data_IF_491314309355
#
_entry.id   IF_491314309355
#
_cell.length_a   1.000
_cell.length_b   1.000
_cell.length_c   1.000
_cell.angle_alpha   90.00
_cell.angle_beta   90.00
_cell.angle_gamma   90.00
#
_symmetry.space_group_name_H-M   'P 1'
#
loop_
_entity.id
_entity.type
_entity.pdbx_description
1 polymer ?
#
# COMPACT_ATOMS: atom_id res chain seq x y z
N UNK A 1 -28.53 1.29 42.87
CA UNK A 1 -29.52 2.09 42.04
C UNK A 1 -28.58 3.73 41.53
N UNK A 2 -27.46 2.95 41.62
CA UNK A 2 -26.83 4.74 41.41
C UNK A 2 -25.73 5.04 40.30
N UNK A 3 -25.31 3.75 39.21
CA UNK A 3 -24.71 3.46 37.98
C UNK A 3 -25.43 3.10 36.66
N UNK A 4 -26.51 3.24 36.96
CA UNK A 4 -27.15 2.75 35.43
C UNK A 4 -28.04 4.30 35.08
N UNK A 5 -27.99 5.12 35.77
CA UNK A 5 -28.41 6.56 35.35
C UNK A 5 -27.55 7.51 34.95
N UNK A 6 -26.33 7.03 35.26
CA UNK A 6 -25.16 8.06 34.35
C UNK A 6 -24.70 7.32 33.41
N UNK A 7 -25.23 6.21 32.92
CA UNK A 7 -25.14 5.95 31.46
C UNK A 7 -26.12 6.37 30.42
N UNK A 8 -27.13 6.13 30.91
CA UNK A 8 -28.09 6.06 30.20
C UNK A 8 -28.24 7.98 29.59
N UNK A 9 -28.03 9.07 30.99
CA UNK A 9 -27.75 10.51 30.15
C UNK A 9 -26.65 10.95 29.20
N UNK A 10 -25.53 10.02 29.30
CA UNK A 10 -24.43 10.21 28.72
C UNK A 10 -24.62 9.18 27.03
N UNK A 11 -25.42 8.93 26.81
CA UNK A 11 -25.72 8.23 25.29
C UNK A 11 -26.83 8.83 24.67
N UNK A 12 -27.65 9.68 25.28
CA UNK A 12 -28.64 10.62 24.64
C UNK A 12 -28.38 12.04 24.44
N UNK A 13 -26.81 12.43 25.05
CA UNK A 13 -26.33 13.81 24.94
C UNK A 13 -25.23 13.32 23.70
N UNK A 14 -24.68 12.43 23.59
CA UNK A 14 -23.83 11.97 22.29
C UNK A 14 -24.50 11.74 20.82
N UNK A 15 -26.08 10.80 21.44
CA UNK A 15 -26.37 10.90 19.68
C UNK A 15 -27.07 12.36 19.07
N UNK A 16 -27.52 13.21 20.58
CA UNK A 16 -27.79 14.63 19.81
C UNK A 16 -26.56 15.72 19.42
N UNK A 17 -25.60 15.29 19.57
CA UNK A 17 -24.34 16.22 19.14
C UNK A 17 -23.85 15.62 18.00
N UNK A 18 -23.58 14.12 17.40
CA UNK A 18 -24.08 12.96 16.25
C UNK A 18 -24.67 13.89 15.33
N UNK A 19 -25.94 13.73 15.47
CA UNK A 19 -27.20 13.97 14.70
C UNK A 19 -27.17 15.72 14.21
N UNK A 20 -26.81 16.40 15.20
CA UNK A 20 -26.65 18.24 14.52
C UNK A 20 -25.31 17.90 14.30
N UNK A 21 -24.15 17.04 13.97
CA UNK A 21 -23.10 17.43 13.05
C UNK A 21 -23.49 16.95 12.01
N UNK A 22 -23.61 16.12 11.68
CA UNK A 22 -24.08 15.50 10.26
C UNK A 22 -25.81 16.36 9.90
N UNK A 23 -26.45 16.86 10.46
CA UNK A 23 -26.98 18.29 9.34
C UNK A 23 -26.33 19.09 9.30
N UNK A 24 -25.71 19.64 10.18
CA UNK A 24 -24.43 20.83 9.51
C UNK A 24 -23.56 20.02 8.14
N UNK A 25 -23.04 18.97 8.35
CA UNK A 25 -22.06 18.71 7.06
C UNK A 25 -23.42 18.36 5.71
N UNK A 26 -24.94 18.12 5.97
CA UNK A 26 -25.79 18.01 4.94
C UNK A 26 -25.99 19.97 4.36
N UNK A 27 -26.01 20.50 5.41
CA UNK A 27 -26.79 22.14 5.26
C UNK A 27 -24.99 22.45 4.33
N UNK A 28 -24.06 22.35 4.94
CA UNK A 28 -22.72 23.01 4.52
C UNK A 28 -22.19 22.58 2.81
N UNK A 29 -22.26 21.11 2.88
CA UNK A 29 -21.76 20.28 1.69
C UNK A 29 -23.48 19.80 0.42
N UNK A 30 -24.40 20.17 0.78
CA UNK A 30 -25.22 20.33 0.03
C UNK A 30 -25.45 18.66 -0.91
N UNK A 31 -25.04 19.06 -2.01
CA UNK A 31 -24.78 18.08 -2.73
C UNK A 31 -23.93 17.16 -3.24
N UNK A 32 -23.01 17.54 -2.39
CA UNK A 32 -22.05 16.95 -2.27
C UNK A 32 -21.48 16.26 -1.08
N UNK A 33 -22.75 16.10 -0.20
CA UNK A 33 -22.96 15.01 0.53
C UNK A 33 -24.14 14.18 0.18
N UNK A 34 -24.07 12.75 0.53
CA UNK A 34 -24.81 12.08 0.33
C UNK A 34 -25.03 10.44 1.70
N UNK A 35 -26.22 10.30 1.77
CA UNK A 35 -26.80 9.08 2.94
C UNK A 35 -27.20 8.06 1.82
N UNK A 36 -26.80 7.58 0.70
CA UNK A 36 -27.38 6.81 -0.21
C UNK A 36 -27.33 5.57 0.08
N UNK A 37 -28.04 4.34 0.26
CA UNK A 37 -27.20 3.08 0.92
C UNK A 37 -25.68 2.44 -0.04
N UNK A 38 -26.30 2.64 -0.88
CA UNK A 38 -25.29 1.75 -2.40
C UNK A 38 -23.61 2.46 -1.75
N UNK A 39 -23.69 4.08 -1.97
CA UNK A 39 -22.79 4.83 -1.37
C UNK A 39 -22.24 4.76 0.05
N UNK A 40 -22.53 4.27 0.86
CA UNK A 40 -21.99 3.94 2.25
C UNK A 40 -21.77 2.62 2.02
N UNK A 41 -22.50 1.96 1.49
CA UNK A 41 -21.73 0.35 1.50
C UNK A 41 -20.59 0.28 0.40
N UNK A 42 -20.02 1.22 -0.60
CA UNK A 42 -19.01 1.41 -1.25
C UNK A 42 -17.92 1.95 -0.29
N UNK A 43 -18.48 3.12 0.98
CA UNK A 43 -17.07 3.35 1.36
C UNK A 43 -16.86 2.86 2.77
N UNK A 44 -17.51 1.42 3.05
CA UNK A 44 -17.46 0.73 4.35
C UNK A 44 -16.46 -0.16 4.59
N UNK A 45 -15.51 -0.36 3.12
CA UNK A 45 -14.72 -1.85 3.52
C UNK A 45 -13.92 -1.33 2.43
N UNK A 46 -12.65 -1.77 2.85
CA UNK A 46 -11.75 -1.64 1.25
C UNK A 46 -11.30 -3.51 0.58
N UNK A 47 -10.48 -3.67 -0.52
CA UNK A 47 -9.74 -4.86 -0.42
C UNK A 47 -9.86 -6.44 0.62
N UNK A 48 -9.77 -5.88 2.03
CA UNK A 48 -9.37 -6.50 2.97
C UNK A 48 -10.44 -7.65 3.24
N UNK A 49 -9.81 -8.50 3.88
CA UNK A 49 -11.06 -9.08 4.35
C UNK A 49 -11.41 -9.04 6.36
N UNK A 50 -11.17 -7.64 6.79
CA UNK A 50 -11.73 -7.06 7.59
C UNK A 50 -12.79 -6.57 7.71
N UNK A 51 -13.78 -6.84 8.55
CA UNK A 51 -14.96 -6.61 8.90
C UNK A 51 -15.70 -5.14 8.30
N UNK A 52 -16.58 -4.83 7.76
CA UNK A 52 -16.76 -3.53 7.34
C UNK A 52 -17.41 -2.31 8.17
N UNK A 53 -17.23 -1.72 7.93
CA UNK A 53 -17.53 -0.43 8.95
C UNK A 53 -18.46 0.68 8.29
N UNK A 54 -19.95 0.38 8.39
CA UNK A 54 -20.16 1.69 7.35
C UNK A 54 -20.39 3.12 8.25
N UNK A 55 -20.01 4.20 7.34
CA UNK A 55 -19.95 5.61 7.66
C UNK A 55 -21.75 6.21 7.66
N UNK A 56 -22.04 7.22 8.06
CA UNK A 56 -23.14 7.82 8.89
C UNK A 56 -23.46 8.53 7.41
N UNK A 57 -22.15 9.09 6.99
CA UNK A 57 -22.45 10.09 5.70
C UNK A 57 -21.24 9.78 4.44
N UNK A 58 -21.42 10.18 3.21
CA UNK A 58 -20.02 10.69 2.75
C UNK A 58 -20.05 12.06 2.34
N UNK A 59 -18.51 12.80 1.97
CA UNK A 59 -19.03 13.54 1.91
C UNK A 59 -18.19 14.02 0.93
N UNK A 60 -17.86 14.54 -0.72
CA UNK A 60 -17.00 14.72 -1.77
C UNK A 60 -16.91 16.05 -1.59
N UNK A 61 -15.08 16.24 -1.08
CA UNK A 61 -14.26 17.42 -1.20
C UNK A 61 -14.36 17.54 -2.70
N UNK A 62 -14.34 18.74 -3.29
CA UNK A 62 -13.48 19.14 -4.49
C UNK A 62 -12.92 20.69 -4.27
N UNK A 63 -11.98 20.95 -3.08
CA UNK A 63 -11.17 21.85 -2.87
C UNK A 63 -10.53 21.30 -1.08
N UNK A 64 -9.14 21.98 -0.72
CA UNK A 64 -8.91 21.96 0.10
C UNK A 64 -9.72 22.83 1.31
N UNK A 65 -10.38 24.22 0.92
CA UNK A 65 -11.45 24.18 1.87
C UNK A 65 -12.37 23.95 2.06
N UNK A 66 -13.04 22.77 1.73
CA UNK A 66 -14.07 21.39 1.78
C UNK A 66 -13.73 21.06 2.88
N UNK A 67 -12.46 20.39 2.56
CA UNK A 67 -11.70 19.50 3.58
C UNK A 67 -11.65 20.10 4.86
N UNK A 68 -11.19 21.42 5.00
CA UNK A 68 -10.77 22.12 5.93
C UNK A 68 -12.37 22.74 7.03
N UNK A 69 -13.35 22.46 6.00
CA UNK A 69 -14.49 22.80 6.91
C UNK A 69 -15.46 21.42 7.09
N UNK A 70 -15.36 20.13 6.48
CA UNK A 70 -15.73 19.17 7.16
C UNK A 70 -15.33 19.05 8.52
N UNK A 71 -13.93 18.78 8.62
CA UNK A 71 -12.72 18.76 9.91
C UNK A 71 -12.95 19.69 10.73
N UNK A 72 -13.58 20.98 10.53
CA UNK A 72 -13.88 21.94 11.77
C UNK A 72 -15.28 21.15 12.12
N UNK A 73 -16.23 21.05 11.20
CA UNK A 73 -17.65 20.28 11.71
C UNK A 73 -17.13 19.07 12.36
N UNK A 74 -16.67 18.48 12.45
CA UNK A 74 -16.64 16.82 12.58
C UNK A 74 -15.91 17.03 14.03
N UNK A 75 -14.72 18.20 14.09
CA UNK A 75 -14.04 18.40 15.33
C UNK A 75 -14.79 19.24 16.36
N UNK A 76 -16.01 20.22 15.95
CA UNK A 76 -17.13 20.36 17.31
C UNK A 76 -17.89 19.45 17.72
N UNK A 77 -18.54 18.27 16.53
CA UNK A 77 -19.14 17.71 17.10
C UNK A 77 -18.80 16.22 17.40
N UNK A 78 -17.62 15.89 17.47
CA UNK A 78 -17.04 14.83 18.03
C UNK A 78 -17.17 13.71 16.68
N UNK A 79 -17.75 14.00 15.66
CA UNK A 79 -18.08 13.06 14.61
C UNK A 79 -16.37 12.33 13.82
N UNK A 80 -16.18 11.40 14.20
CA UNK A 80 -15.16 10.33 13.24
C UNK A 80 -15.31 10.72 11.78
N UNK A 81 -14.15 11.21 11.29
CA UNK A 81 -13.30 11.19 9.80
C UNK A 81 -13.09 10.32 9.30
N UNK A 82 -13.40 9.57 8.55
CA UNK A 82 -12.38 8.47 7.49
C UNK A 82 -12.16 9.16 6.13
N UNK A 83 -10.69 9.36 5.95
CA UNK A 83 -10.08 9.90 4.92
C UNK A 83 -10.39 9.07 3.55
N UNK A 84 -11.07 8.58 2.78
CA UNK A 84 -11.11 7.87 1.22
C UNK A 84 -11.07 8.55 0.18
N UNK A 85 -9.68 7.77 -0.84
CA UNK A 85 -9.62 7.44 -2.08
C UNK A 85 -10.32 6.47 -2.86
N UNK A 86 -9.58 5.40 -3.18
CA UNK A 86 -10.75 4.23 -4.06
C UNK A 86 -11.04 2.86 -3.30
N UNK A 87 -10.33 2.74 -1.58
CA UNK A 87 -10.93 2.04 -1.23
C UNK A 87 -9.59 0.78 -1.57
N UNK A 88 -8.86 0.60 -1.84
CA UNK A 88 -8.14 -0.31 -2.55
C UNK A 88 -6.66 -0.85 -1.58
N UNK A 89 -7.04 -0.61 0.06
CA UNK A 89 -6.26 -0.58 0.61
C UNK A 89 -6.47 -2.77 1.40
N UNK A 90 -5.68 -2.93 2.08
CA UNK A 90 -5.54 -4.29 2.18
C UNK A 90 -5.69 -4.81 3.61
N UNK A 91 -5.81 -3.64 4.94
CA UNK A 91 -6.09 -3.94 5.92
C UNK A 91 -6.76 -3.16 6.97
N UNK A 92 -7.89 -2.59 6.27
CA UNK A 92 -9.30 -2.35 6.63
C UNK A 92 -8.91 -0.61 6.78
N UNK A 93 -8.29 0.00 6.75
CA UNK A 93 -7.55 1.02 6.59
C UNK A 93 -9.55 2.18 6.22
N UNK A 94 -10.16 2.31 5.94
CA UNK A 94 -11.37 2.91 5.14
C UNK A 94 -12.18 2.52 5.62
N UNK A 95 -12.32 1.38 7.04
CA UNK A 95 -13.35 1.01 7.52
C UNK A 95 -13.89 2.00 8.33
N UNK A 96 -15.01 2.38 8.80
CA UNK A 96 -15.62 3.09 9.13
C UNK A 96 -16.31 3.16 10.74
N UNK A 97 -15.20 2.38 11.42
CA UNK A 97 -15.63 1.05 13.06
C UNK A 97 -16.66 2.04 13.62
N UNK A 98 -16.70 3.35 13.60
CA UNK A 98 -17.62 4.29 14.49
C UNK A 98 -17.97 5.39 13.70
N UNK A 99 -18.59 4.76 12.78
CA UNK A 99 -19.38 5.17 11.62
C UNK A 99 -18.54 6.83 11.49
N UNK A 100 -19.22 7.97 11.36
CA UNK A 100 -18.77 9.45 11.17
C UNK A 100 -19.15 9.94 10.04
N UNK A 101 -18.10 10.50 9.13
CA UNK A 101 -18.21 11.23 7.68
C UNK A 101 -17.12 10.26 7.82
N UNK A 102 -17.10 9.67 5.79
CA UNK A 102 -16.20 8.92 4.99
C UNK A 102 -16.26 10.78 3.89
N UNK A 103 -14.77 10.94 3.77
CA UNK A 103 -14.55 11.81 3.34
C UNK A 103 -13.44 11.53 1.81
N UNK A 104 -14.60 11.82 0.95
CA UNK A 104 -14.05 11.35 -0.66
C UNK A 104 -13.20 12.28 -1.35
N UNK A 105 -12.31 12.12 -1.77
CA UNK A 105 -10.89 12.85 -2.39
C UNK A 105 -11.14 12.44 -3.60
N UNK A 106 -11.70 11.62 -4.22
CA UNK A 106 -11.56 11.57 -5.98
C UNK A 106 -12.23 12.74 -6.59
N UNK A 107 -12.99 13.45 -6.44
CA UNK A 107 -13.16 14.57 -7.19
C UNK A 107 -12.06 15.92 -6.63
N UNK A 108 -10.81 15.72 -5.69
CA UNK A 108 -9.84 16.83 -5.96
C UNK A 108 -8.98 15.97 -6.96
N UNK A 109 -8.59 15.57 -8.07
CA UNK A 109 -8.30 14.85 -9.23
C UNK A 109 -7.23 15.82 -10.25
N UNK A 110 -6.77 16.92 -10.24
CA UNK A 110 -6.12 17.81 -10.63
C UNK A 110 -4.61 17.70 -10.60
N UNK A 111 -4.30 18.07 -11.96
CA UNK A 111 -2.51 18.57 -12.17
C UNK A 111 -2.83 20.06 -11.98
N UNK A 112 -2.19 19.95 -10.69
CA UNK A 112 -1.43 21.74 -10.11
C UNK A 112 -0.57 22.24 -10.80
N UNK A 113 0.18 21.24 -11.24
CA UNK A 113 1.54 22.15 -11.75
C UNK A 113 2.51 20.63 -12.03
N UNK A 114 3.42 21.40 -13.32
CA UNK A 114 4.26 20.38 -13.66
C UNK A 114 5.64 21.22 -13.51
N UNK A 115 6.77 20.44 -13.70
CA UNK A 115 8.04 21.37 -13.70
C UNK A 115 9.11 20.31 -14.47
N UNK A 116 9.44 20.12 -15.83
CA UNK A 116 10.02 19.33 -16.64
C UNK A 116 11.47 19.66 -15.90
N UNK A 117 11.81 20.93 -15.70
CA UNK A 117 13.21 21.09 -15.23
C UNK A 117 13.88 20.91 -13.77
N UNK A 118 12.93 20.83 -12.96
CA UNK A 118 13.15 20.21 -12.06
C UNK A 118 12.80 19.17 -11.66
N UNK A 119 12.43 18.32 -12.35
CA UNK A 119 11.25 17.11 -12.39
C UNK A 119 10.57 16.70 -11.50
N UNK A 120 9.56 17.38 -11.23
CA UNK A 120 8.41 17.24 -10.02
C UNK A 120 7.55 17.58 -10.43
N UNK A 121 6.19 17.32 -9.75
CA UNK A 121 4.76 17.68 -10.44
C UNK A 121 4.08 18.12 -8.70
N UNK A 122 2.86 18.69 -8.61
CA UNK A 122 2.14 18.79 -7.55
C UNK A 122 0.32 18.64 -8.10
N UNK A 123 -0.33 17.58 -7.33
CA UNK A 123 -1.09 17.13 -7.78
C UNK A 123 -2.04 17.27 -6.50
N UNK A 124 -3.54 17.29 -6.67
CA UNK A 124 -4.50 16.86 -5.58
C UNK A 124 -4.13 15.41 -5.55
N UNK A 125 -4.80 15.05 -3.96
CA UNK A 125 -4.87 13.99 -3.66
C UNK A 125 -5.55 13.21 -3.99
N UNK A 126 -6.58 12.63 -4.45
CA UNK A 126 -7.44 11.96 -5.60
C UNK A 126 -7.45 11.70 -7.08
N UNK A 127 -6.45 12.28 -7.25
CA UNK A 127 -5.79 11.77 -8.74
C UNK A 127 -5.10 10.07 -8.85
N UNK A 128 -5.97 9.51 -9.59
CA UNK A 128 -5.40 8.36 -9.86
C UNK A 128 -3.97 7.83 -10.29
N UNK A 129 -3.45 6.97 -10.11
CA UNK A 129 -2.11 6.38 -10.60
C UNK A 129 -1.89 6.50 -12.17
N UNK A 130 -3.41 5.92 -12.57
CA UNK A 130 -3.22 5.86 -13.79
C UNK A 130 -3.25 7.01 -14.99
N UNK A 131 -4.21 8.16 -14.24
CA UNK A 131 -4.43 9.37 -14.59
C UNK A 131 -3.15 9.94 -14.14
N UNK A 132 -2.13 10.31 -13.21
CA UNK A 132 -1.29 10.83 -13.76
C UNK A 132 -0.05 10.52 -14.48
N UNK A 133 -0.21 9.29 -14.87
CA UNK A 133 0.89 8.25 -16.19
C UNK A 133 0.43 9.07 -17.54
N UNK A 134 -0.57 9.19 -17.76
CA UNK A 134 -0.89 10.01 -18.85
C UNK A 134 -0.51 11.22 -19.07
N UNK A 135 -0.73 11.92 -17.99
CA UNK A 135 -0.68 13.09 -17.85
C UNK A 135 1.07 13.22 -17.84
N UNK A 136 1.62 12.98 -17.74
CA UNK A 136 3.58 12.70 -17.46
C UNK A 136 3.91 12.35 -19.01
N UNK A 137 2.95 11.80 -19.73
CA UNK A 137 3.57 10.93 -21.05
C UNK A 137 3.81 12.81 -21.73
N UNK A 138 3.24 13.57 -22.24
CA UNK A 138 3.53 14.55 -23.03
C UNK A 138 5.05 15.38 -22.42
N UNK A 139 4.97 15.27 -21.60
CA UNK A 139 6.52 16.33 -20.86
C UNK A 139 7.86 14.70 -20.82
N UNK A 140 7.42 13.63 -20.85
CA UNK A 140 8.84 12.63 -21.20
C UNK A 140 8.97 12.02 -19.84
N UNK A 141 8.04 12.30 -18.99
CA UNK A 141 8.06 11.70 -17.65
C UNK A 141 7.09 11.04 -17.24
N UNK A 142 7.87 10.17 -15.97
CA UNK A 142 6.70 9.10 -15.67
C UNK A 142 7.10 9.28 -13.59
N UNK A 143 6.29 8.67 -13.21
CA UNK A 143 6.23 8.82 -11.78
C UNK A 143 6.12 7.26 -11.28
N UNK A 144 7.48 6.37 -10.80
CA UNK A 144 7.66 5.11 -10.89
C UNK A 144 7.22 4.64 -9.56
N UNK A 145 5.90 4.96 -8.83
CA UNK A 145 5.62 3.93 -7.68
C UNK A 145 4.38 3.36 -8.15
N UNK A 146 4.04 2.03 -8.45
CA UNK A 146 3.64 0.99 -9.12
C UNK A 146 2.64 -0.14 -8.54
N UNK A 147 1.85 0.26 -7.29
CA UNK A 147 1.51 -0.72 -6.79
C UNK A 147 0.28 -1.62 -7.35
N UNK A 148 -0.03 -2.60 -7.21
CA UNK A 148 -0.78 -3.63 -7.64
C UNK A 148 -2.34 -3.07 -8.50
N UNK A 149 -3.07 -1.63 -7.82
CA UNK A 149 -4.19 -1.69 -7.92
C UNK A 149 -3.80 0.41 -8.29
N UNK A 150 -4.82 0.66 -9.23
CA UNK A 150 -5.32 2.07 -9.49
C UNK A 150 -5.47 3.03 -8.71
N UNK A 151 -4.89 2.96 -7.42
CA UNK A 151 -5.11 3.87 -6.64
C UNK A 151 -4.70 5.08 -6.48
N UNK A 152 -5.58 6.27 -5.87
CA UNK A 152 -5.36 7.44 -5.41
C UNK A 152 -3.52 8.04 -5.19
N UNK A 153 -3.12 9.28 -5.57
CA UNK A 153 -2.39 9.79 -5.18
C UNK A 153 -1.83 9.85 -3.65
N UNK A 154 -3.16 10.12 -3.15
CA UNK A 154 -3.05 10.41 -1.53
C UNK A 154 -3.09 9.46 -1.15
N UNK A 155 -4.05 7.95 -1.38
CA UNK A 155 -3.83 7.12 -0.54
C UNK A 155 -2.92 6.43 -0.45
N UNK A 156 -1.68 6.01 -1.76
CA UNK A 156 -0.61 5.76 -2.00
C UNK A 156 0.04 6.41 -1.17
N UNK A 157 0.06 8.22 -1.13
CA UNK A 157 1.11 8.78 0.25
C UNK A 157 0.36 8.33 1.58
N UNK A 158 -0.50 8.32 2.09
CA UNK A 158 -1.47 8.03 3.37
C UNK A 158 -0.99 6.19 3.81
N UNK A 159 -0.96 5.61 2.74
CA UNK A 159 -0.50 4.01 3.37
C UNK A 159 0.86 3.84 3.15
N UNK A 160 2.06 5.06 2.49
CA UNK A 160 3.09 4.73 1.87
C UNK A 160 3.68 3.82 1.06
N UNK A 161 2.74 3.69 -0.05
CA UNK A 161 2.76 2.18 -0.67
C UNK A 161 4.12 2.66 -1.47
N UNK A 162 4.46 1.40 -2.01
CA UNK A 162 5.25 0.96 -2.85
C UNK A 162 5.36 0.22 -4.02
N UNK A 163 5.81 -0.54 -5.04
CA UNK A 163 5.44 -1.34 -6.00
C UNK A 163 6.82 -2.29 -6.83
N UNK A 164 6.43 -2.54 -7.36
CA UNK A 164 7.64 -3.23 -8.63
C UNK A 164 8.48 -2.47 -8.74
N UNK A 165 8.62 -1.51 -8.72
CA UNK A 165 9.87 -0.42 -9.33
C UNK A 165 10.74 0.40 -7.92
N UNK A 166 10.34 -0.17 -6.62
CA UNK A 166 10.79 0.25 -5.25
C UNK A 166 11.95 0.50 -5.23
N UNK A 167 12.80 -1.16 -5.76
CA UNK A 167 14.19 -1.47 -6.03
C UNK A 167 15.54 -0.39 -6.39
N UNK A 168 14.60 0.12 -7.30
CA UNK A 168 15.36 1.45 -8.34
C UNK A 168 15.27 2.82 -7.40
N UNK A 169 13.78 3.16 -7.57
CA UNK A 169 13.18 4.54 -7.46
C UNK A 169 13.00 4.91 -6.23
N UNK A 170 12.91 4.20 -5.13
CA UNK A 170 12.25 4.40 -4.04
C UNK A 170 10.65 3.92 -4.29
N UNK A 171 10.31 3.88 -2.79
CA UNK A 171 8.49 4.14 -2.26
C UNK A 171 8.38 5.76 -2.77
N UNK A 172 7.00 5.64 -1.63
CA UNK A 172 6.71 6.71 -1.23
C UNK A 172 7.19 8.08 -0.70
N UNK A 173 7.28 7.34 0.40
CA UNK A 173 8.36 8.22 1.28
C UNK A 173 9.57 8.68 0.74
N UNK A 174 10.55 8.06 -0.32
CA UNK A 174 11.58 9.05 -0.52
C UNK A 174 11.44 9.49 -1.83
N UNK A 175 9.87 9.73 -2.57
CA UNK A 175 9.13 10.43 -3.88
C UNK A 175 8.51 11.31 -3.71
N UNK A 176 7.60 11.62 -2.38
CA UNK A 176 6.82 12.70 -1.95
C UNK A 176 7.39 13.90 -1.30
N UNK A 177 7.86 14.55 -1.94
CA UNK A 177 8.80 16.05 -2.01
C UNK A 177 7.87 16.91 -0.74
N UNK A 178 6.91 17.02 -0.65
CA UNK A 178 6.10 18.17 0.46
C UNK A 178 4.25 17.69 0.34
N UNK A 179 3.66 17.93 0.87
CA UNK A 179 2.38 18.04 0.73
C UNK A 179 1.48 19.19 1.66
N UNK A 180 0.42 19.51 1.10
CA UNK A 180 -0.68 20.22 1.90
C UNK A 180 -1.50 18.96 2.24
N UNK A 181 -1.55 19.28 4.00
CA UNK A 181 -2.33 18.72 4.74
C UNK A 181 -3.59 19.38 5.37
N UNK A 182 -4.52 19.34 5.65
CA UNK A 182 -5.47 19.89 6.67
C UNK A 182 -5.48 18.89 8.02
N UNK A 183 -5.09 19.64 9.18
CA UNK A 183 -4.93 18.99 10.68
C UNK A 183 -6.59 18.96 11.35
N UNK A 184 -6.77 18.11 12.14
CA UNK A 184 -8.22 18.28 12.79
C UNK A 184 -9.10 19.35 13.12
N UNK A 185 -8.26 20.31 13.51
CA UNK A 185 -9.04 21.90 13.69
C UNK A 185 -9.18 22.18 12.67
N UNK A 186 -9.04 22.24 11.37
CA UNK A 186 -9.09 22.68 9.97
C UNK A 186 -8.37 23.45 9.63
N UNK A 187 -6.95 23.63 10.34
CA UNK A 187 -5.35 24.51 9.86
C UNK A 187 -4.90 23.55 8.76
N UNK A 188 -4.53 24.46 7.80
CA UNK A 188 -3.56 24.25 6.36
C UNK A 188 -2.37 24.17 6.67
N UNK A 189 -2.07 23.10 6.52
CA UNK A 189 -0.22 23.42 6.75
C UNK A 189 0.19 23.00 5.43
N UNK A 190 1.77 23.22 4.82
CA UNK A 190 2.59 23.08 4.01
C UNK A 190 3.67 21.90 4.66
N UNK A 191 4.10 20.93 4.78
CA UNK A 191 4.62 20.18 4.95
C UNK A 191 6.11 19.87 4.57
N UNK A 192 6.83 20.86 3.47
CA UNK A 192 7.75 20.63 2.87
C UNK A 192 7.80 21.99 1.87
N UNK A 193 8.76 21.28 0.86
CA UNK A 193 9.14 22.40 -0.59
C UNK A 193 9.55 21.75 -1.27
N UNK A 194 9.96 22.38 -2.64
CA UNK A 194 10.22 21.43 -3.50
C UNK A 194 11.81 21.40 -3.66
N UNK A 195 12.82 22.28 -2.70
CA UNK A 195 14.22 22.06 -2.63
C UNK A 195 14.09 20.68 -2.68
N UNK A 196 15.03 20.11 -2.95
CA UNK A 196 16.11 18.57 -2.87
C UNK A 196 16.51 18.59 -1.55
N UNK A 197 16.87 19.37 -1.10
CA UNK A 197 17.19 18.87 0.63
C UNK A 197 16.67 20.70 1.46
N UNK A 198 16.82 20.22 3.08
CA UNK A 198 16.41 20.91 3.92
C UNK A 198 16.53 20.39 5.13
N UNK A 199 17.03 21.43 5.66
CA UNK A 199 17.39 21.35 7.23
C UNK A 199 16.54 22.32 8.42
N UNK A 200 15.56 22.59 7.53
CA UNK A 200 14.77 23.28 8.57
C UNK A 200 13.43 23.12 9.18
N UNK A 201 13.87 22.54 10.39
CA UNK A 201 12.88 21.76 11.38
C UNK A 201 12.37 20.27 11.38
N UNK A 202 11.43 20.27 11.67
CA UNK A 202 11.09 18.81 11.86
C UNK A 202 10.87 18.58 10.66
N UNK A 203 10.55 17.25 9.92
CA UNK A 203 10.60 16.03 8.72
C UNK A 203 9.00 16.31 9.20
N UNK A 204 8.26 16.94 8.79
CA UNK A 204 6.57 16.53 8.86
C UNK A 204 6.04 15.72 7.46
N UNK A 205 7.15 16.01 6.15
CA UNK A 205 6.60 15.46 5.53
C UNK A 205 6.64 13.72 5.63
N UNK A 206 7.79 12.90 6.40
CA UNK A 206 7.97 11.67 6.45
C UNK A 206 7.06 11.48 7.69
N UNK A 207 6.44 11.95 8.49
CA UNK A 207 6.05 12.09 9.34
C UNK A 207 4.11 11.52 8.94
N UNK A 208 3.42 12.48 7.98
CA UNK A 208 1.84 12.19 7.07
C UNK A 208 2.34 10.99 6.01
N UNK A 209 3.64 10.91 5.38
CA UNK A 209 3.74 9.40 4.50
C UNK A 209 3.18 8.51 5.54
N UNK A 210 2.80 7.54 5.19
CA UNK A 210 2.01 5.89 6.48
C UNK A 210 1.53 6.50 7.29
N UNK A 211 0.89 7.48 7.45
CA UNK A 211 -0.26 8.45 8.40
C UNK A 211 -1.36 7.29 8.29
N UNK A 212 -2.07 6.92 7.00
CA UNK A 212 -2.91 5.92 7.34
C UNK A 212 -4.42 7.39 7.50
N UNK A 213 -4.26 8.53 7.49
CA UNK A 213 -5.07 9.18 7.41
C UNK A 213 -5.76 9.74 8.95
N UNK A 214 -4.81 9.21 9.68
CA UNK A 214 -4.57 9.35 11.30
C UNK A 214 -4.44 10.30 11.74
N UNK A 215 -3.53 11.01 10.99
CA UNK A 215 -3.06 12.20 11.69
C UNK A 215 -3.96 13.65 11.12
N UNK A 216 -4.53 14.06 9.92
CA UNK A 216 -5.21 14.66 9.06
C UNK A 216 -5.36 14.29 7.64
N UNK A 217 -5.92 15.39 7.13
CA UNK A 217 -5.97 14.44 5.50
C UNK A 217 -5.06 15.88 4.32
N UNK A 218 -4.76 14.36 3.59
CA UNK A 218 -3.53 14.96 2.74
C UNK A 218 -4.52 15.37 1.23
N UNK A 219 -4.46 16.43 1.05
CA UNK A 219 -5.20 17.36 -0.27
C UNK A 219 -4.69 17.44 -1.12
N UNK A 220 -3.09 17.79 -1.29
CA UNK A 220 -2.38 18.23 -2.58
C UNK A 220 -0.86 17.81 -2.07
N UNK A 221 -0.12 17.10 -3.47
CA UNK A 221 1.49 16.86 -3.14
C UNK A 221 2.22 16.95 -3.75
N UNK A 222 2.89 17.19 -3.72
CA UNK A 222 4.47 17.17 -4.65
C UNK A 222 5.29 16.22 -4.99
N UNK A 223 5.19 15.36 -5.95
CA UNK A 223 6.01 14.50 -6.26
C UNK A 223 7.12 14.52 -6.87
N UNK A 224 8.14 13.72 -6.79
CA UNK A 224 9.74 13.86 -7.60
C UNK A 224 9.20 12.52 -8.59
N UNK A 225 9.51 13.47 -10.14
CA UNK A 225 9.31 12.54 -11.29
C UNK A 225 10.77 12.02 -11.93
N UNK A 226 10.54 11.45 -12.69
CA UNK A 226 12.34 10.11 -13.44
C UNK A 226 11.51 10.55 -15.11
N UNK A 227 12.08 11.00 -15.78
CA UNK A 227 12.71 10.97 -17.42
C UNK A 227 12.22 9.42 -17.71
N UNK A 228 11.65 9.21 -18.55
CA UNK A 228 11.61 8.01 -19.51
C UNK A 228 12.52 7.56 -20.03
N UNK A 229 13.18 6.41 -19.33
CA UNK A 229 14.50 5.82 -19.70
C UNK A 229 14.32 5.57 -21.13
N UNK A 230 15.47 6.08 -21.75
CA UNK A 230 16.03 5.77 -23.44
C UNK A 230 15.47 4.20 -23.47
N UNK A 231 15.78 3.06 -23.28
CA UNK A 231 15.73 2.04 -22.92
C UNK A 231 15.53 0.84 -21.77
N UNK A 232 14.59 0.42 -22.41
CA UNK A 232 14.16 -1.00 -20.95
C UNK A 232 14.15 -2.27 -21.88
N UNK A 233 14.78 -2.55 -21.04
CA UNK A 233 15.04 -4.32 -20.92
C UNK A 233 14.08 -5.17 -19.84
N UNK A 234 13.52 -6.13 -20.48
CA UNK A 234 12.56 -7.22 -19.29
C UNK A 234 13.23 -8.44 -19.81
N UNK A 235 13.89 -8.96 -18.39
CA UNK A 235 14.15 -10.93 -18.20
C UNK A 235 13.51 -11.52 -17.92
N UNK A 236 13.28 -12.76 -17.88
CA UNK A 236 13.22 -13.97 -16.87
C UNK A 236 14.21 -15.08 -16.95
N UNK A 237 14.26 -15.40 -15.85
CA UNK A 237 14.93 -17.09 -15.63
C UNK A 237 14.11 -17.85 -14.39
N UNK A 238 14.34 -19.43 -14.92
CA UNK A 238 13.62 -20.30 -14.44
C UNK A 238 14.72 -20.76 -13.12
N UNK A 239 14.34 -21.25 -11.66
CA UNK A 239 15.18 -21.79 -11.13
C UNK A 239 13.80 -23.25 -10.44
N UNK A 240 15.22 -24.35 -10.38
CA UNK A 240 14.51 -25.34 -9.44
C UNK A 240 14.37 -25.48 -8.00
N UNK A 241 14.67 -24.22 -7.32
CA UNK A 241 14.75 -24.32 -5.89
C UNK A 241 14.34 -22.61 -5.46
N UNK A 242 13.37 -22.46 -4.39
CA UNK A 242 13.12 -20.65 -4.23
C UNK A 242 14.92 -19.94 -3.24
N UNK A 243 15.62 -20.84 -2.87
CA UNK A 243 16.81 -20.65 -1.84
C UNK A 243 17.49 -20.52 -2.80
N UNK A 244 18.08 -20.84 -4.29
CA UNK A 244 18.54 -20.41 -5.47
C UNK A 244 18.45 -19.20 -5.80
N UNK A 245 17.41 -18.90 -6.63
CA UNK A 245 16.42 -17.91 -7.19
C UNK A 245 16.48 -16.69 -5.92
N UNK A 246 16.45 -16.70 -4.79
CA UNK A 246 16.68 -15.43 -4.25
C UNK A 246 17.99 -15.27 -3.37
N UNK A 247 19.29 -16.34 -3.07
CA UNK A 247 20.02 -16.02 -3.62
C UNK A 247 20.83 -15.10 -4.81
N UNK A 248 20.13 -15.74 -5.84
CA UNK A 248 20.89 -14.78 -6.97
C UNK A 248 20.20 -13.35 -7.04
N UNK A 249 18.99 -13.22 -6.51
CA UNK A 249 18.38 -11.65 -6.07
C UNK A 249 19.72 -10.83 -5.51
N UNK A 250 19.88 -11.72 -3.99
CA UNK A 250 20.75 -11.19 -3.24
C UNK A 250 22.25 -10.31 -3.79
N UNK A 251 22.59 -11.59 -4.29
CA UNK A 251 23.85 -10.98 -5.61
C UNK A 251 24.21 -10.00 -6.53
N UNK A 252 22.37 -10.23 -6.85
CA UNK A 252 22.75 -8.91 -7.99
C UNK A 252 22.44 -7.54 -7.26
N UNK A 253 21.83 -7.42 -6.10
CA UNK A 253 21.63 -5.92 -5.46
C UNK A 253 23.20 -5.73 -4.38
N UNK A 254 23.71 -6.62 -4.25
CA UNK A 254 25.04 -6.61 -3.51
C UNK A 254 26.14 -6.52 -4.83
N UNK A 255 26.05 -6.68 -5.97
CA UNK A 255 26.82 -6.29 -6.91
C UNK A 255 26.68 -5.25 -7.51
N UNK A 256 25.66 -4.52 -7.07
CA UNK A 256 25.10 -3.27 -7.79
C UNK A 256 24.65 -3.36 -8.84
N UNK A 257 24.30 -4.32 -9.88
CA UNK A 257 23.28 -4.44 -10.68
C UNK A 257 22.11 -3.41 -10.94
N UNK A 258 22.17 -2.81 -12.00
CA UNK A 258 20.59 -1.63 -11.52
C UNK A 258 19.58 -2.38 -12.01
N UNK A 259 19.10 -3.22 -11.47
CA UNK A 259 17.82 -3.33 -11.68
C UNK A 259 16.94 -2.22 -11.37
N UNK A 260 16.12 -2.52 -12.21
CA UNK A 260 14.48 -1.16 -12.16
C UNK A 260 13.20 -1.94 -11.08
N UNK A 261 12.96 -3.54 -11.53
CA UNK A 261 12.18 -4.27 -11.14
C UNK A 261 13.13 -5.53 -11.07
N UNK A 262 12.68 -6.37 -9.97
CA UNK A 262 13.22 -7.87 -9.91
C UNK A 262 11.71 -8.23 -8.57
N UNK A 263 11.04 -9.51 -9.57
CA UNK A 263 10.15 -9.67 -9.05
C UNK A 263 10.45 -11.58 -9.25
N UNK A 264 9.91 -12.46 -7.64
CA UNK A 264 9.83 -13.87 -7.69
C UNK A 264 7.88 -14.07 -8.25
N UNK A 265 8.05 -15.24 -8.85
CA UNK A 265 6.82 -16.27 -8.84
C UNK A 265 7.29 -17.54 -8.36
N UNK A 266 6.79 -18.27 -7.25
CA UNK A 266 6.76 -19.31 -7.24
C UNK A 266 6.19 -20.48 -8.29
N UNK A 267 6.65 -21.38 -8.25
CA UNK A 267 6.46 -22.26 -9.21
C UNK A 267 4.87 -22.93 -8.78
N UNK A 268 4.17 -22.83 -7.50
CA UNK A 268 2.67 -22.63 -7.41
C UNK A 268 1.79 -21.51 -8.18
N UNK A 269 2.25 -20.29 -8.05
CA UNK A 269 1.69 -19.22 -8.88
C UNK A 269 2.36 -19.37 -10.20
N UNK A 270 3.04 -20.07 -10.47
CA UNK A 270 3.12 -20.49 -12.11
C UNK A 270 2.41 -21.24 -12.61
N UNK A 271 2.22 -22.02 -11.82
CA UNK A 271 1.00 -23.30 -12.87
C UNK A 271 -0.50 -22.17 -12.75
N UNK A 272 -0.92 -21.39 -11.34
CA UNK A 272 -2.22 -20.91 -11.51
C UNK A 272 -1.87 -19.76 -12.65
N UNK A 273 -0.98 -19.11 -13.09
CA UNK A 273 -0.93 -18.23 -14.10
C UNK A 273 -1.60 -19.06 -15.58
N UNK A 274 -0.67 -20.32 -15.64
CA UNK A 274 -0.45 -21.03 -16.89
C UNK A 274 -1.93 -21.64 -16.82
N UNK A 275 -2.72 -22.37 -16.03
CA UNK A 275 -4.20 -22.34 -16.20
C UNK A 275 -5.44 -21.68 -16.15
N UNK A 276 -4.53 -19.83 -15.72
CA UNK A 276 -5.38 -19.08 -15.92
C UNK A 276 -5.51 -18.27 -17.08
N UNK A 277 -4.49 -18.21 -17.52
CA UNK A 277 -4.06 -16.72 -18.47
C UNK A 277 -4.33 -18.05 -19.97
N UNK A 278 -3.91 -20.07 -19.95
CA UNK A 278 -3.59 -20.17 -21.57
C UNK A 278 -2.22 -19.85 -21.46
N UNK A 279 -1.61 -19.54 -21.07
CA UNK A 279 -0.05 -20.06 -21.10
C UNK A 279 0.78 -21.02 -21.14
N UNK A 280 1.74 -21.62 -21.43
CA UNK A 280 2.73 -22.43 -21.06
C UNK A 280 3.86 -22.24 -20.89
N UNK A 281 3.73 -21.08 -19.99
CA UNK A 281 5.51 -21.25 -19.03
C UNK A 281 5.87 -22.63 -18.10
N UNK A 282 7.62 -22.80 -18.36
CA UNK A 282 8.12 -23.77 -17.58
C UNK A 282 7.42 -23.77 -16.16
N UNK A 283 6.58 -24.79 -15.45
CA UNK A 283 6.36 -24.69 -13.76
C UNK A 283 7.47 -24.93 -12.79
N UNK A 284 8.30 -23.91 -13.24
CA UNK A 284 9.65 -23.94 -11.76
C UNK A 284 9.23 -22.32 -11.12
N UNK A 285 10.31 -22.26 -10.21
CA UNK A 285 9.96 -20.87 -9.99
C UNK A 285 10.77 -20.24 -10.79
N UNK A 286 9.89 -18.69 -10.59
CA UNK A 286 10.74 -17.69 -11.67
C UNK A 286 11.48 -16.22 -10.90
N UNK A 287 11.90 -15.54 -11.60
CA UNK A 287 11.83 -13.68 -11.72
C UNK A 287 11.94 -13.60 -12.72
N UNK A 288 11.64 -12.29 -12.72
CA UNK A 288 11.24 -11.28 -13.38
C UNK A 288 11.97 -9.89 -13.30
N UNK A 289 12.65 -9.63 -14.12
CA UNK A 289 13.83 -8.27 -14.08
C UNK A 289 13.36 -7.25 -14.92
N UNK A 290 13.95 -6.08 -14.83
CA UNK A 290 13.68 -5.06 -15.68
C UNK A 290 14.67 -4.04 -15.46
N UNK A 291 15.36 -3.45 -16.94
CA UNK A 291 16.38 -2.37 -16.56
C UNK A 291 16.00 -1.30 -17.75
N UNK A 292 16.49 0.11 -17.03
CA UNK A 292 16.33 0.99 -17.34
C UNK A 292 17.39 1.88 -17.33
N UNK A 293 17.68 2.54 -18.81
CA UNK A 293 19.19 3.38 -18.92
C UNK A 293 18.80 4.01 -20.35
N UNK A 294 20.33 3.62 -20.28
CA UNK A 294 20.69 3.86 -22.50
C UNK A 294 20.71 2.64 -22.54
N UNK A 295 21.02 2.67 -23.59
CA UNK A 295 20.71 0.72 -24.67
C UNK A 295 22.38 0.55 -23.97
N UNK A 296 23.52 1.24 -24.23
CA UNK A 296 24.57 0.77 -23.71
C UNK A 296 24.70 -0.01 -22.59
N UNK A 297 24.45 0.77 -22.13
CA UNK A 297 24.09 0.65 -19.86
C UNK A 297 22.76 -0.64 -19.54
N UNK A 298 22.17 -0.94 -20.42
CA UNK A 298 21.05 -1.52 -20.41
C UNK A 298 21.75 -3.36 -20.49
N UNK A 299 22.49 -3.25 -22.36
CA UNK A 299 22.72 -4.17 -22.12
C UNK A 299 24.17 -4.92 -21.57
N UNK A 300 24.88 -3.93 -20.70
CA UNK A 300 25.71 -4.39 -20.12
C UNK A 300 25.02 -4.71 -18.57
N UNK A 301 24.09 -4.21 -18.04
CA UNK A 301 23.41 -4.96 -16.37
C UNK A 301 22.47 -6.33 -17.40
N UNK A 302 22.00 -5.91 -18.18
CA UNK A 302 21.55 -7.67 -18.70
C UNK A 302 22.84 -8.28 -19.06
N UNK A 303 23.60 -8.31 -19.24
CA UNK A 303 24.84 -9.13 -19.59
C UNK A 303 25.45 -9.63 -18.28
N UNK A 304 25.74 -9.32 -17.00
CA UNK A 304 26.05 -9.26 -15.70
C UNK A 304 25.12 -9.82 -14.95
N UNK A 305 23.81 -9.69 -15.11
CA UNK A 305 22.78 -10.21 -14.60
C UNK A 305 22.55 -11.43 -14.84
N UNK A 306 22.57 -11.65 -15.99
CA UNK A 306 22.43 -13.23 -16.62
C UNK A 306 23.37 -14.24 -16.46
N UNK A 307 24.96 -13.20 -16.22
CA UNK A 307 26.07 -14.26 -15.82
C UNK A 307 26.17 -14.77 -14.48
N UNK A 308 25.80 -13.64 -13.29
CA UNK A 308 24.92 -14.06 -11.77
C UNK A 308 24.43 -15.42 -11.61
N UNK A 309 22.64 -14.94 -12.70
CA UNK A 309 21.64 -15.76 -12.46
C UNK A 309 22.20 -17.05 -12.62
N UNK A 310 23.09 -17.52 -13.84
CA UNK A 310 23.72 -18.61 -14.42
C UNK A 310 24.85 -19.30 -12.83
N UNK A 311 24.92 -18.52 -12.12
CA UNK A 311 26.16 -18.99 -11.41
C UNK A 311 25.74 -19.76 -10.04
N UNK A 312 24.24 -18.83 -10.05
CA UNK A 312 23.22 -19.51 -8.74
C UNK A 312 22.32 -20.44 -9.25
N UNK A 313 22.60 -21.07 -10.72
CA UNK A 313 21.68 -22.01 -11.22
C UNK A 313 20.51 -22.43 -11.70
N UNK A 314 20.00 -20.27 -12.47
CA UNK A 314 19.79 -20.30 -12.87
C UNK A 314 19.42 -20.56 -14.41
N UNK A 315 18.20 -21.34 -14.62
CA UNK A 315 18.12 -21.85 -16.56
C UNK A 315 17.07 -20.93 -17.62
N UNK A 316 16.83 -21.33 -18.89
CA UNK A 316 16.09 -20.73 -19.62
C UNK A 316 15.96 -19.31 -19.54
N UNK A 317 17.12 -18.14 -19.43
CA UNK A 317 17.24 -16.73 -19.10
C UNK A 317 17.12 -16.11 -20.96
N UNK A 318 16.10 -15.57 -20.47
CA UNK A 318 15.19 -14.52 -21.66
C UNK A 318 15.59 -13.02 -21.69
N UNK A 319 15.78 -12.50 -22.34
CA UNK A 319 15.60 -10.57 -22.30
C UNK A 319 14.62 -10.41 -23.40
N UNK A 320 14.50 -9.04 -23.43
CA UNK A 320 13.58 -8.52 -24.78
C UNK A 320 13.70 -6.84 -24.84
N UNK A 321 14.36 -6.06 -25.23
CA UNK A 321 13.68 -4.68 -25.19
C UNK A 321 12.47 -4.58 -26.33
N UNK A 322 12.35 -5.29 -27.02
CA UNK A 322 10.78 -5.44 -27.60
C UNK A 322 9.30 -5.19 -26.53
N UNK A 323 8.81 -3.87 -26.91
CA UNK A 323 7.60 -3.93 -25.69
C UNK A 323 6.71 -4.91 -25.64
N UNK A 324 6.59 -5.39 -27.44
CA UNK A 324 5.20 -6.59 -27.55
C UNK A 324 5.90 -7.42 -26.17
N UNK A 325 6.69 -8.00 -26.41
CA UNK A 325 7.33 -9.16 -25.54
C UNK A 325 7.62 -8.83 -24.04
N UNK A 326 8.40 -7.79 -23.95
CA UNK A 326 8.12 -7.17 -22.03
C UNK A 326 6.64 -7.20 -21.56
N UNK A 327 5.57 -6.94 -23.01
CA UNK A 327 4.82 -7.10 -21.69
C UNK A 327 4.07 -8.23 -21.64
N UNK A 328 4.37 -9.28 -22.70
CA UNK A 328 4.16 -10.77 -22.19
C UNK A 328 4.60 -11.25 -21.07
N UNK A 329 5.95 -10.65 -21.04
CA UNK A 329 7.08 -11.24 -19.65
C UNK A 329 6.55 -10.62 -18.66
N UNK A 330 6.04 -9.75 -18.51
CA UNK A 330 5.17 -9.00 -17.06
C UNK A 330 3.74 -9.66 -16.97
N UNK A 331 2.99 -10.68 -17.86
CA UNK A 331 1.65 -10.90 -18.07
C UNK A 331 1.44 -11.52 -16.89
N UNK A 332 2.55 -12.38 -16.94
CA UNK A 332 2.21 -13.50 -15.80
C UNK A 332 2.02 -13.10 -14.22
N UNK A 333 3.20 -11.90 -14.29
CA UNK A 333 2.90 -11.49 -12.60
C UNK A 333 1.80 -10.40 -12.55
N UNK A 334 1.46 -10.15 -13.63
CA UNK A 334 0.32 -9.40 -13.20
C UNK A 334 -0.99 -9.92 -12.99
N UNK A 335 -1.33 -11.14 -14.06
CA UNK A 335 -1.95 -11.90 -13.71
C UNK A 335 -1.92 -12.55 -12.28
N UNK A 336 -0.78 -12.64 -11.56
CA UNK A 336 -1.02 -13.92 -10.50
C UNK A 336 -1.97 -13.85 -9.38
N UNK A 337 -2.39 -12.76 -9.15
CA UNK A 337 -3.24 -12.78 -7.77
C UNK A 337 -4.34 -13.42 -8.35
N UNK A 338 -5.12 -12.68 -9.42
CA UNK A 338 -6.19 -13.44 -10.30
C UNK A 338 -5.92 -14.66 -10.13
N UNK A 339 -5.17 -15.37 -11.08
CA UNK A 339 -5.01 -16.76 -11.10
C UNK A 339 -4.60 -17.40 -10.18
N UNK A 340 -3.98 -17.05 -9.06
CA UNK A 340 -4.16 -17.84 -7.55
C UNK A 340 -5.64 -17.75 -6.71
N UNK A 341 -6.48 -17.14 -7.17
CA UNK A 341 -8.19 -16.78 -6.62
C UNK A 341 -8.91 -17.35 -7.53
N UNK A 342 -8.73 -17.70 -8.60
CA UNK A 342 -9.29 -18.51 -9.78
C UNK A 342 -9.63 -19.76 -9.74
N UNK A 343 -8.14 -20.09 -8.44
CA UNK A 343 -7.98 -21.84 -8.24
C UNK A 343 -9.29 -22.16 -7.54
N UNK A 344 -10.12 -21.39 -6.88
CA UNK A 344 -11.21 -22.08 -5.98
C UNK A 344 -12.04 -21.31 -5.84
N UNK A 345 -13.54 -20.99 -7.28
CA UNK A 345 -13.91 -20.66 -7.29
C UNK A 345 -14.63 -19.72 -6.26
N UNK A 346 -15.65 -18.88 -6.03
CA UNK A 346 -16.27 -18.35 -4.80
C UNK A 346 -15.51 -17.89 -3.46
N UNK A 347 -13.79 -18.05 -3.60
CA UNK A 347 -13.13 -17.57 -2.49
C UNK A 347 -12.91 -16.17 -2.39
N UNK A 348 -12.04 -16.15 -0.98
CA UNK A 348 -11.51 -14.54 -1.18
C UNK A 348 -9.77 -14.91 -1.06
N UNK A 349 -8.91 -13.86 -1.15
CA UNK A 349 -7.61 -13.95 -1.15
C UNK A 349 -7.36 -13.20 0.56
N UNK A 350 -6.20 -13.98 0.83
CA UNK A 350 -5.79 -13.35 2.05
C UNK A 350 -4.37 -13.35 2.06
N UNK A 351 -4.21 -12.19 1.67
CA UNK A 351 -2.33 -11.86 1.23
C UNK A 351 -1.64 -11.21 2.53
N UNK A 352 -0.75 -12.22 2.93
CA UNK A 352 0.64 -11.53 3.69
C UNK A 352 1.37 -10.72 3.17
N UNK A 353 1.66 -9.51 4.26
CA UNK A 353 2.84 -8.85 3.96
C UNK A 353 3.82 -8.88 5.16
N UNK A 354 5.11 -8.95 4.29
CA UNK A 354 6.74 -8.89 5.29
C UNK A 354 7.77 -8.56 4.52
N UNK A 355 8.78 -7.68 5.13
CA UNK A 355 9.81 -7.44 4.46
C UNK A 355 11.26 -7.83 5.39
N UNK A 356 12.35 -8.25 5.20
CA UNK A 356 13.37 -8.67 5.77
C UNK A 356 14.42 -8.23 4.92
N UNK A 357 15.61 -8.01 6.04
CA UNK A 357 16.74 -7.86 5.13
C UNK A 357 17.34 -8.48 4.12
N UNK A 358 17.58 -7.72 2.94
CA UNK A 358 17.75 -8.97 1.60
C UNK A 358 18.82 -10.39 1.73
N UNK A 359 19.52 -9.98 3.11
CA UNK A 359 20.49 -11.19 2.86
C UNK A 359 20.03 -12.45 4.13
N UNK A 360 18.90 -12.12 4.41
CA UNK A 360 17.97 -13.46 5.12
C UNK A 360 16.77 -13.50 4.56
N UNK A 361 16.93 -12.69 3.26
CA UNK A 361 15.14 -12.99 2.56
C UNK A 361 15.18 -14.70 1.44
N UNK A 362 16.59 -14.97 1.27
CA UNK A 362 15.87 -16.43 1.00
C UNK A 362 15.97 -18.08 2.00
N UNK A 363 16.06 -17.34 3.25
CA UNK A 363 16.15 -18.06 4.58
C UNK A 363 14.74 -18.00 4.71
N UNK A 364 14.26 -16.88 5.19
CA UNK A 364 12.56 -16.13 5.28
C UNK A 364 11.36 -16.85 4.76
N UNK A 365 11.98 -16.95 3.06
CA UNK A 365 11.34 -17.59 2.02
C UNK A 365 11.36 -19.14 1.96
N UNK A 366 12.28 -19.81 2.32
CA UNK A 366 12.56 -21.07 2.54
C UNK A 366 11.69 -21.78 3.38
N UNK A 367 11.78 -21.28 4.94
CA UNK A 367 10.91 -21.48 6.08
C UNK A 367 9.44 -21.39 5.91
N UNK A 368 9.19 -20.35 5.16
CA UNK A 368 7.83 -19.86 4.87
C UNK A 368 7.25 -20.76 3.96
N UNK A 369 7.97 -21.50 3.47
CA UNK A 369 7.26 -22.18 1.96
C UNK A 369 7.13 -23.80 2.67
N UNK A 370 8.56 -23.89 3.59
CA UNK A 370 7.87 -25.20 4.46
C UNK A 370 6.62 -25.18 5.21
N UNK A 371 6.56 -23.74 6.22
CA UNK A 371 5.24 -24.22 6.66
C UNK A 371 4.02 -23.65 5.93
N UNK A 372 4.23 -23.38 4.41
CA UNK A 372 3.21 -23.83 3.92
C UNK A 372 2.66 -25.03 3.42
N UNK A 373 3.87 -26.17 3.39
CA UNK A 373 3.69 -27.30 2.94
C UNK A 373 3.30 -28.14 4.05
N UNK A 374 3.58 -27.51 5.57
CA UNK A 374 3.03 -28.89 6.85
C UNK A 374 1.80 -27.97 7.30
N UNK A 375 1.63 -27.26 6.78
CA UNK A 375 0.21 -26.34 7.38
C UNK A 375 -0.53 -26.87 6.25
N UNK A 376 -0.30 -26.91 5.15
CA UNK A 376 -1.21 -27.69 3.83
C UNK A 376 -2.35 -26.12 2.96
N UNK A 377 -2.01 -25.36 3.65
CA UNK A 377 -2.76 -24.16 2.97
C UNK A 377 -2.32 -24.20 1.71
N UNK A 378 -3.39 -23.63 0.86
CA UNK A 378 -3.20 -22.72 -0.81
C UNK A 378 -2.80 -21.57 -1.04
N UNK A 379 -1.53 -21.59 -0.59
CA UNK A 379 -0.68 -20.35 -0.08
C UNK A 379 0.49 -19.97 -1.41
N UNK A 380 0.59 -19.85 -3.10
CA UNK A 380 1.59 -19.04 -3.83
C UNK A 380 2.21 -18.12 -3.19
N UNK A 381 3.67 -18.03 -3.55
CA UNK A 381 4.53 -16.78 -3.18
C UNK A 381 4.52 -16.38 -3.73
N UNK A 382 4.71 -14.86 -4.25
CA UNK A 382 4.89 -13.89 -4.46
C UNK A 382 5.55 -12.38 -4.10
N UNK A 383 6.61 -11.85 -4.60
CA UNK A 383 7.32 -10.73 -4.48
C UNK A 383 8.24 -9.53 -4.91
N UNK A 384 8.47 -8.79 -3.92
CA UNK A 384 9.22 -8.07 -4.75
C UNK A 384 10.55 -7.99 -3.58
N UNK A 385 11.47 -9.24 -4.31
CA UNK A 385 12.09 -9.85 -3.83
C UNK A 385 13.46 -8.90 -3.78
N UNK A 386 13.68 -8.09 -4.69
CA UNK A 386 14.62 -6.84 -4.65
C UNK A 386 14.50 -5.96 -3.79
N UNK A 387 13.20 -5.61 -2.57
CA UNK A 387 13.69 -5.17 -1.56
C UNK A 387 13.42 -5.58 0.02
N UNK A 388 13.61 -7.75 -0.31
CA UNK A 388 13.60 -8.18 0.81
C UNK A 388 11.53 -8.16 1.57
N UNK A 389 10.43 -7.63 0.60
CA UNK A 389 9.57 -7.76 0.49
C UNK A 389 8.78 -9.02 -0.05
N UNK A 390 7.58 -9.62 0.21
CA UNK A 390 7.15 -10.79 -0.23
C UNK A 390 5.85 -11.10 0.69
N UNK A 391 5.10 -11.93 -0.53
CA UNK A 391 3.78 -12.24 -0.20
C UNK A 391 3.57 -13.78 -0.30
N UNK A 392 2.62 -14.23 0.72
CA UNK A 392 1.97 -15.49 0.59
C UNK A 392 0.54 -14.99 0.18
N UNK A 393 -0.24 -15.46 -1.41
CA UNK A 393 -1.33 -15.18 -1.75
C UNK A 393 -2.36 -16.22 -1.28
N UNK A 394 -3.19 -16.20 -0.10
CA UNK A 394 -3.71 -17.83 0.40
C UNK A 394 -5.14 -17.38 -0.31
N UNK A 395 -5.40 -18.57 -0.58
CA UNK A 395 -6.81 -18.48 -1.09
C UNK A 395 -7.53 -19.08 0.38
N UNK A 396 -8.37 -18.61 0.38
CA UNK A 396 -9.52 -18.68 1.81
C UNK A 396 -11.30 -18.49 1.13
N UNK A 397 -11.91 -19.72 2.17
CA UNK A 397 -13.39 -19.45 2.09
C UNK A 397 -13.77 -18.99 4.10
N UNK A 398 -13.70 -17.31 3.83
CA UNK A 398 -14.39 -16.57 4.91
C UNK A 398 -14.99 -17.20 5.99
N UNK A 399 -16.37 -17.97 5.42
CA UNK A 399 -17.08 -18.77 5.98
C UNK A 399 -16.17 -20.19 6.95
N UNK A 400 -15.72 -20.65 6.27
CA UNK A 400 -14.94 -21.61 6.69
C UNK A 400 -13.67 -21.26 8.07
N UNK A 401 -14.03 -20.86 9.51
CA UNK A 401 -13.65 -20.71 10.56
C UNK A 401 -12.44 -21.60 10.96
N UNK A 402 -12.52 -22.98 10.58
CA UNK A 402 -10.93 -23.81 10.72
C UNK A 402 -9.93 -23.26 9.62
N UNK A 403 -10.37 -23.24 9.05
CA UNK A 403 -9.33 -22.37 7.59
C UNK A 403 -8.96 -21.35 7.77
N UNK A 404 -9.83 -20.15 7.93
CA UNK A 404 -9.22 -19.03 8.73
C UNK A 404 -8.39 -18.83 10.02
N UNK A 405 -8.67 -19.78 10.57
CA UNK A 405 -7.61 -20.07 11.93
C UNK A 405 -6.52 -20.61 11.57
N UNK A 406 -6.80 -21.45 10.77
CA UNK A 406 -5.05 -22.04 9.88
C UNK A 406 -4.02 -21.10 9.28
N UNK A 407 -5.23 -19.89 8.44
CA UNK A 407 -4.40 -18.93 7.89
C UNK A 407 -4.08 -18.33 8.72
N UNK A 408 -4.54 -17.90 9.94
CA UNK A 408 -4.24 -16.27 11.07
C UNK A 408 -3.29 -17.04 11.71
N UNK A 409 -2.95 -18.23 12.13
CA UNK A 409 -2.25 -19.09 12.87
C UNK A 409 -0.26 -19.06 12.18
N UNK A 410 -0.53 -19.43 10.77
CA UNK A 410 0.29 -19.04 9.73
C UNK A 410 0.66 -18.04 9.44
N UNK A 411 -0.41 -16.97 9.45
CA UNK A 411 0.51 -15.65 9.04
C UNK A 411 1.13 -15.06 10.78
N UNK A 412 1.07 -15.54 12.05
CA UNK A 412 1.41 -14.94 12.96
C UNK A 412 2.73 -15.77 13.04
N UNK A 413 3.06 -16.65 13.18
CA UNK A 413 4.53 -17.73 12.58
C UNK A 413 5.31 -17.17 11.43
N UNK A 414 4.24 -16.57 10.14
CA UNK A 414 5.60 -15.68 9.22
C UNK A 414 5.86 -14.60 9.44
N UNK A 415 4.84 -13.43 10.62
CA UNK A 415 5.22 -12.15 10.96
C UNK A 415 6.82 -12.08 12.12
N UNK A 416 6.43 -13.33 13.04
CA UNK A 416 7.21 -13.51 14.13
C UNK A 416 9.04 -14.30 13.59
N UNK A 417 8.65 -15.23 12.27
CA UNK A 417 9.78 -15.05 11.70
C UNK A 417 10.59 -14.09 11.34
N UNK A 418 9.25 -12.96 10.04
CA UNK A 418 10.31 -11.86 9.92
C UNK A 418 10.63 -10.70 10.64
N UNK A 419 10.44 -10.46 12.05
CA UNK A 419 10.68 -9.94 12.90
C UNK A 419 11.69 -10.39 13.82
N UNK A 420 12.00 -11.73 13.73
CA UNK A 420 13.27 -12.33 14.74
C UNK A 420 14.59 -12.14 13.88
N UNK A 421 13.97 -12.22 12.33
CA UNK A 421 14.98 -11.72 11.22
C UNK A 421 15.77 -10.20 11.22
N UNK A 422 14.58 -9.67 11.86
CA UNK A 422 15.17 -7.85 12.18
C UNK A 422 14.46 -7.72 10.79
N UNK A 423 13.25 -7.87 10.31
CA UNK A 423 12.21 -7.33 9.28
C UNK A 423 10.89 -6.80 10.14
N UNK A 424 9.81 -6.31 8.89
CA UNK A 424 9.23 -6.01 9.60
C UNK A 424 7.43 -6.68 9.34
N UNK A 425 6.53 -6.22 10.20
CA UNK A 425 5.11 -7.06 10.07
C UNK A 425 4.38 -6.32 8.84
N UNK A 426 4.96 -5.47 8.01
CA UNK A 426 4.44 -5.10 6.89
C UNK A 426 5.54 -4.43 6.10
N UNK A 427 5.42 -4.62 4.81
CA UNK A 427 6.40 -3.98 3.87
C UNK A 427 5.82 -2.54 2.88
N UNK A 428 4.68 -2.75 3.18
CA UNK A 428 3.80 -1.93 2.14
C UNK A 428 2.31 -2.03 2.40
N UNK A 429 1.65 -2.76 2.91
CA UNK A 429 -0.06 -2.57 3.32
C UNK A 429 -0.54 -2.10 4.21
N UNK A 430 0.96 -1.56 5.50
CA UNK A 430 0.54 -0.93 6.31
C UNK A 430 -0.22 -1.59 7.74
N UNK A 431 -0.47 -0.80 8.59
CA UNK A 431 -0.84 -1.63 9.41
C UNK A 431 -2.39 -1.38 10.15
N UNK A 432 -3.07 -0.39 9.86
CA UNK A 432 -4.86 -0.57 9.40
C UNK A 432 -5.33 -0.82 11.23
N UNK A 433 -6.08 -1.48 10.78
CA UNK A 433 -6.95 -2.32 11.87
C UNK A 433 -6.32 -3.72 12.24
N UNK A 434 -5.62 -4.69 11.47
CA UNK A 434 -5.22 -5.84 11.30
C UNK A 434 -4.20 -5.87 12.11
N UNK A 435 -2.95 -5.11 12.00
CA UNK A 435 -1.74 -5.35 12.70
C UNK A 435 -1.23 -4.51 13.52
N UNK A 436 -2.25 -3.87 14.67
CA UNK A 436 -1.88 -3.43 15.53
C UNK A 436 -1.05 -3.81 16.66
N UNK A 437 -1.21 -5.10 16.79
CA UNK A 437 -0.85 -5.97 17.94
C UNK A 437 0.41 -6.46 17.69
N UNK A 438 0.71 -6.52 16.15
CA UNK A 438 2.52 -6.58 15.70
C UNK A 438 3.10 -5.79 15.49
N UNK A 439 2.07 -4.00 15.47
CA UNK A 439 3.31 -3.25 15.79
C UNK A 439 4.06 -3.17 16.60
N UNK A 440 2.69 -3.00 17.90
CA UNK A 440 3.48 -3.66 19.52
C UNK A 440 4.56 -4.51 19.29
N UNK A 441 4.47 -5.35 18.87
CA UNK A 441 5.26 -6.18 19.28
C UNK A 441 6.97 -5.94 18.32
N UNK A 442 6.64 -5.18 17.64
CA UNK A 442 7.96 -4.82 16.38
C UNK A 442 8.50 -3.71 16.90
N UNK A 443 7.73 -2.89 17.03
CA UNK A 443 8.22 -1.55 18.00
C UNK A 443 8.62 -1.06 19.57
N UNK A 444 7.80 -1.95 20.08
CA UNK A 444 7.77 -2.01 21.65
C UNK A 444 7.08 -0.93 22.07
N UNK A 445 6.94 -0.92 23.57
CA UNK A 445 5.63 -0.27 23.59
C UNK A 445 6.36 1.80 24.17
N UNK A 446 7.33 1.66 24.64
CA UNK A 446 7.91 3.43 24.47
C UNK A 446 7.38 4.15 22.94
N UNK A 447 8.09 3.07 21.93
CA UNK A 447 7.80 3.61 20.53
C UNK A 447 6.61 3.68 20.13
N UNK A 448 5.49 2.50 20.59
CA UNK A 448 4.17 2.84 20.27
C UNK A 448 3.45 4.02 21.24
N UNK A 449 3.85 4.51 22.60
CA UNK A 449 3.92 5.35 23.49
C UNK A 449 3.94 6.39 23.06
N UNK A 450 4.77 6.88 22.05
CA UNK A 450 5.86 8.20 21.35
C UNK A 450 4.34 8.56 20.54
N UNK A 451 4.47 7.59 19.46
CA UNK A 451 3.03 7.37 18.53
C UNK A 451 1.51 8.14 18.45
N UNK A 452 1.34 7.54 19.88
CA UNK A 452 0.27 7.81 20.84
C UNK A 452 0.48 9.14 20.95
N UNK A 453 1.54 9.44 21.80
CA UNK A 453 1.24 11.37 22.17
C UNK A 453 1.40 12.08 21.01
N UNK A 454 2.37 11.85 19.89
CA UNK A 454 2.14 12.81 18.57
C UNK A 454 0.33 12.47 17.97
N UNK A 455 -0.37 11.70 17.27
CA UNK A 455 -1.77 11.30 17.52
C UNK A 455 -1.90 12.31 18.29
N UNK A 456 -1.92 11.76 19.69
CA UNK A 456 -2.88 13.25 20.57
C UNK A 456 -2.60 14.37 20.63
N UNK A 457 -1.44 14.76 20.28
CA UNK A 457 -0.96 16.39 20.01
C UNK A 457 -1.83 16.83 19.06
N UNK A 458 -2.00 15.91 17.66
CA UNK A 458 -2.57 17.08 16.58
C UNK A 458 -4.15 16.39 16.75
N UNK A 459 -4.67 14.92 17.01
CA UNK A 459 -5.45 14.81 16.96
C UNK A 459 -6.60 14.61 18.53
N UNK A 460 -6.23 15.93 19.54
CA UNK A 460 -6.90 15.61 20.97
C UNK A 460 -8.81 15.73 20.71
N UNK A 461 -9.22 15.10 19.87
CA UNK A 461 -10.63 14.76 20.13
C UNK A 461 -10.48 13.26 19.54
N UNK A 462 -9.55 12.41 18.74
CA UNK A 462 -9.45 11.24 18.31
C UNK A 462 -10.61 11.00 17.01
N UNK A 463 -10.76 12.12 16.41
CA UNK A 463 -11.71 12.49 15.17
C UNK A 463 -11.03 11.88 13.82
N UNK A 464 -9.83 11.74 13.95
CA UNK A 464 -9.08 10.98 12.36
C UNK A 464 -8.92 9.77 12.18
N UNK A 465 -9.40 8.99 11.33
CA UNK A 465 -9.58 7.49 10.99
C UNK A 465 -9.36 6.68 12.51
N UNK A 466 -10.30 6.83 13.38
CA UNK A 466 -9.95 5.98 15.00
C UNK A 466 -10.46 4.67 14.62
N UNK A 467 -9.75 4.06 15.92
CA UNK A 467 -9.45 2.51 15.73
C UNK A 467 -8.36 1.86 14.86
N UNK A 468 -7.40 2.90 14.28
CA UNK A 468 -6.35 2.20 13.41
C UNK A 468 -4.96 2.97 13.66
N UNK A 469 -3.59 1.84 13.58
CA UNK A 469 -2.72 2.27 13.78
C UNK A 469 -1.92 2.46 15.39
N UNK A 470 -2.24 3.21 16.08
CA UNK A 470 -2.05 2.82 17.56
C UNK A 470 -2.72 2.77 18.52
N UNK A 471 -4.41 2.71 18.01
CA UNK A 471 -5.37 1.97 18.83
C UNK A 471 -5.13 1.62 19.76
N UNK A 472 -5.72 1.25 20.94
CA UNK A 472 -6.02 0.54 22.38
C UNK A 472 -6.95 -0.48 21.63
N UNK A 473 -6.19 -1.65 21.73
CA UNK A 473 -7.64 -2.66 21.92
C UNK A 473 -8.06 -2.96 22.46
#
# INVERSE_FOLDING_TARGET
MSSSVLQESNSGDTNSLRDAGLREIETRFGSQATRGRDVLEQHSHDESFHLPGTPDIVVYAESTEDVADCLKICTRHKLPLIPFGVGTSLEGHVNALYGGVSLDMSRMNKMLRISSEDLDCTVQSGMLRKQLAKELIPYGLFFPVDPGADATIGGMAATGASGTTTVRYGAMRELVLSMKVVLPNGAIIETGGRARKTSAGYDLTHLFVGSEGTLGVISEITLKLFGVPECTAAATVQFSNLHSAVSAVTAIIQLGVGVARIELIDKAAVAAVNAYSNTSLLEENMLLLEFHGSEYVVNHEVALAASILAEHGGTGFMSSTDQSQRTVLWQARHDAAWAIRAQRPGSQIFVTDVCVPISLLANCITETHADITATGILGPIVGHVGDGNFHVVVVVSPEDEEEMSRVESFNERLIARALSMGGTCTGEHGIGVGKIPHLLHEMGPDAVSLMRAIKSAIDPMGIMNPGKVTAEQ
#
